data_IF_637444970790
#
_entry.id   IF_637444970790
#
_cell.length_a   1.000
_cell.length_b   1.000
_cell.length_c   1.000
_cell.angle_alpha   90.00
_cell.angle_beta   90.00
_cell.angle_gamma   90.00
#
_symmetry.space_group_name_H-M   'P 1'
#
loop_
_entity.id
_entity.type
_entity.pdbx_description
1 polymer ?
#
# COMPACT_ATOMS: atom_id res chain seq x y z
N UNK A 1 -3.25 -22.40 -24.73
CA UNK A 1 -3.29 -21.92 -24.26
C UNK A 1 -2.76 -21.78 -23.47
N UNK A 2 -2.32 -21.45 -23.22
CA UNK A 2 -1.59 -20.76 -22.29
C UNK A 2 -1.93 -19.94 -21.36
N UNK A 3 -2.73 -19.70 -21.21
CA UNK A 3 -3.37 -19.18 -20.22
C UNK A 3 -3.85 -19.56 -19.37
N UNK A 4 -4.09 -20.82 -19.53
CA UNK A 4 -3.93 -21.72 -18.38
C UNK A 4 -3.48 -22.30 -17.38
N UNK A 5 -2.49 -21.47 -17.13
CA UNK A 5 -1.64 -21.48 -15.66
C UNK A 5 -2.44 -20.05 -14.65
N UNK A 6 -2.57 -19.24 -15.63
CA UNK A 6 -2.67 -18.13 -14.58
C UNK A 6 -4.24 -18.06 -14.57
N UNK A 7 -3.99 -17.87 -13.07
CA UNK A 7 -6.45 -17.42 -12.46
C UNK A 7 -6.60 -16.38 -13.53
N UNK A 8 -7.71 -17.09 -14.09
CA UNK A 8 -8.42 -15.95 -14.37
C UNK A 8 -8.97 -14.46 -13.81
N UNK A 9 -8.77 -14.36 -12.05
CA UNK A 9 -9.01 -13.29 -11.61
C UNK A 9 -8.18 -12.65 -11.13
N UNK A 10 -7.09 -13.17 -11.95
CA UNK A 10 -6.27 -12.07 -11.03
C UNK A 10 -6.60 -10.65 -12.15
N UNK A 11 -6.38 -9.66 -11.34
CA UNK A 11 -6.21 -8.46 -12.00
C UNK A 11 -4.86 -7.65 -11.97
N UNK A 12 -4.40 -7.11 -12.78
CA UNK A 12 -2.89 -6.25 -12.73
C UNK A 12 -3.43 -4.79 -13.01
N UNK A 13 -2.49 -3.74 -12.28
CA UNK A 13 -2.77 -2.30 -12.48
C UNK A 13 -2.26 -1.99 -13.71
N UNK A 14 -2.56 -0.75 -14.75
CA UNK A 14 -1.46 -0.33 -15.32
C UNK A 14 -0.62 0.33 -14.45
N UNK A 15 1.05 -0.05 -14.70
CA UNK A 15 1.91 1.34 -14.20
C UNK A 15 1.65 2.51 -13.87
N UNK A 16 1.10 3.55 -14.15
CA UNK A 16 1.16 4.63 -13.47
C UNK A 16 0.20 4.37 -12.16
N UNK A 17 -0.63 3.11 -12.14
CA UNK A 17 -1.12 3.09 -10.87
C UNK A 17 -0.48 2.08 -9.79
N UNK A 18 1.07 1.67 -10.10
CA UNK A 18 1.56 1.11 -8.91
C UNK A 18 2.01 1.60 -7.52
N UNK A 19 2.19 0.85 -6.89
CA UNK A 19 2.33 1.28 -5.14
C UNK A 19 3.43 0.63 -4.98
N UNK A 20 4.02 0.65 -3.89
CA UNK A 20 5.13 0.12 -3.71
C UNK A 20 5.22 0.59 -1.92
N UNK A 21 5.74 -0.41 -1.46
CA UNK A 21 5.72 -0.85 0.19
C UNK A 21 6.87 -1.32 0.66
N UNK A 22 7.65 -0.75 1.39
CA UNK A 22 9.26 -0.76 1.80
C UNK A 22 9.25 -1.10 3.06
N UNK A 23 9.88 -2.12 3.31
CA UNK A 23 9.92 -2.80 4.94
C UNK A 23 10.64 -3.62 4.87
N UNK A 24 11.99 -3.32 6.21
CA UNK A 24 12.80 -4.28 6.71
C UNK A 24 13.67 -4.22 5.54
N UNK A 25 14.11 -3.01 4.32
CA UNK A 25 15.15 -2.86 3.25
C UNK A 25 14.52 -3.28 1.58
N UNK A 26 13.46 -3.91 2.12
CA UNK A 26 12.73 -4.88 0.80
C UNK A 26 11.89 -3.70 0.64
N UNK A 27 11.39 -3.94 -1.28
CA UNK A 27 10.67 -2.85 -1.62
C UNK A 27 9.32 -4.18 -2.71
N UNK A 28 8.62 -4.13 -2.12
CA UNK A 28 7.46 -4.91 -2.32
C UNK A 28 6.31 -3.76 -3.41
N UNK A 29 6.55 -4.54 -4.98
CA UNK A 29 5.44 -3.97 -5.62
C UNK A 29 4.44 -4.07 -5.80
N UNK A 30 3.36 -3.36 -5.43
CA UNK A 30 1.98 -3.64 -5.72
C UNK A 30 1.17 -2.99 -6.82
N UNK A 31 1.45 -4.59 -7.72
CA UNK A 31 0.85 -4.40 -9.02
C UNK A 31 -0.69 -4.64 -9.53
N UNK A 32 -1.22 -5.15 -8.59
CA UNK A 32 -2.41 -5.84 -8.66
C UNK A 32 -3.48 -5.18 -7.67
N UNK A 33 -4.62 -5.70 -8.25
CA UNK A 33 -6.23 -4.85 -7.39
C UNK A 33 -6.37 -5.77 -5.84
N UNK A 34 -5.70 -6.56 -5.80
CA UNK A 34 -6.02 -7.50 -4.38
C UNK A 34 -4.66 -8.37 -3.92
N UNK A 35 -4.06 -7.88 -2.75
CA UNK A 35 -2.48 -7.94 -2.44
C UNK A 35 -2.99 -8.62 -0.92
N UNK A 36 -2.52 -9.51 -0.99
CA UNK A 36 -2.60 -10.29 0.43
C UNK A 36 -1.07 -9.70 1.09
N UNK A 37 -1.17 -9.77 2.63
CA UNK A 37 0.35 -9.94 3.40
C UNK A 37 0.19 -10.41 4.72
N UNK A 38 0.99 -11.45 5.00
CA UNK A 38 0.79 -12.47 5.79
C UNK A 38 2.30 -13.43 6.30
N UNK A 39 2.48 -14.45 7.36
CA UNK A 39 3.57 -15.61 7.23
C UNK A 39 3.30 -16.09 6.29
N UNK A 40 2.08 -16.14 5.69
CA UNK A 40 1.72 -17.96 5.25
C UNK A 40 2.72 -17.72 3.89
N UNK A 41 3.70 -18.25 3.28
CA UNK A 41 4.24 -18.33 1.76
C UNK A 41 3.21 -18.54 0.97
N UNK A 42 1.68 -18.22 1.15
CA UNK A 42 0.74 -18.33 0.00
C UNK A 42 0.04 -16.43 -0.09
N UNK A 43 0.89 -16.04 0.44
CA UNK A 43 0.55 -14.40 0.56
C UNK A 43 1.24 -13.61 -0.54
N UNK A 44 0.99 -12.61 -1.14
CA UNK A 44 1.66 -12.61 -1.71
C UNK A 44 2.56 -11.64 -1.20
N UNK A 45 2.53 -10.32 -0.46
CA UNK A 45 4.04 -10.12 0.38
C UNK A 45 3.91 -11.37 1.35
N UNK A 46 5.02 -11.53 1.65
CA UNK A 46 5.27 -12.64 2.68
C UNK A 46 6.16 -12.15 4.00
N UNK A 47 5.71 -12.06 5.13
CA UNK A 47 6.85 -11.37 6.48
C UNK A 47 6.87 -11.99 7.27
N UNK A 48 7.98 -13.22 7.47
CA UNK A 48 8.22 -13.92 8.10
C UNK A 48 8.51 -13.36 9.69
N UNK A 49 8.03 -13.50 10.53
CA UNK A 49 8.21 -12.83 11.31
C UNK A 49 6.65 -13.65 12.37
N UNK A 50 7.11 -13.97 13.78
CA UNK A 50 6.27 -14.69 14.59
C UNK A 50 5.37 -13.33 14.66
N UNK A 51 5.17 -12.60 15.02
CA UNK A 51 4.30 -11.67 15.63
C UNK A 51 3.47 -11.46 14.25
N UNK A 52 3.48 -11.96 13.13
CA UNK A 52 2.31 -11.69 12.07
C UNK A 52 1.69 -12.91 11.83
N UNK A 53 0.59 -12.76 11.32
CA UNK A 53 -0.90 -13.74 11.43
C UNK A 53 -0.65 -14.56 10.14
N UNK A 54 -0.55 -15.37 10.29
CA UNK A 54 -0.78 -16.30 8.26
C UNK A 54 -1.50 -15.03 7.75
N UNK A 55 -2.46 -14.98 7.82
CA UNK A 55 -2.90 -14.01 6.70
C UNK A 55 -3.35 -13.05 7.67
N UNK A 56 -2.40 -11.41 7.54
CA UNK A 56 -2.38 -10.47 8.50
C UNK A 56 -3.30 -9.14 7.98
N UNK A 57 -2.96 -9.06 6.93
CA UNK A 57 -4.08 -7.32 5.51
C UNK A 57 -4.26 -8.15 4.31
N UNK A 58 -4.61 -7.07 3.72
CA UNK A 58 -4.86 -7.14 2.53
C UNK A 58 -5.22 -5.75 2.15
N UNK A 59 -4.52 -5.49 1.05
CA UNK A 59 -4.78 -3.95 0.12
C UNK A 59 -5.48 -4.47 -1.12
N UNK A 60 -6.13 -3.34 -0.94
CA UNK A 60 -7.12 -3.56 -2.65
C UNK A 60 -7.05 -2.54 -3.05
N UNK A 61 -7.22 -2.26 -4.40
CA UNK A 61 -7.41 -1.10 -4.99
C UNK A 61 -8.49 -0.48 -5.79
N UNK A 62 -9.35 0.48 -5.12
CA UNK A 62 -10.67 0.47 -5.15
C UNK A 62 -10.67 2.15 -5.26
N UNK A 63 -11.54 2.50 -6.71
CA UNK A 63 -11.64 3.82 -6.73
C UNK A 63 -10.34 4.90 -6.94
N UNK A 64 -9.51 3.98 -7.27
CA UNK A 64 -8.37 4.80 -7.72
C UNK A 64 -7.69 4.35 -6.48
N UNK A 65 -7.80 4.19 -5.21
CA UNK A 65 -7.51 4.40 -3.96
C UNK A 65 -7.00 3.00 -3.65
N UNK A 66 -5.80 2.67 -2.76
CA UNK A 66 -5.30 1.62 -1.99
C UNK A 66 -6.21 1.95 -0.63
N UNK A 67 -7.06 0.69 -0.46
CA UNK A 67 -7.56 0.67 0.96
C UNK A 67 -6.38 -1.03 1.74
N UNK A 68 -6.40 -0.31 2.88
CA UNK A 68 -5.42 -1.57 3.53
C UNK A 68 -6.82 -2.00 4.83
N UNK A 69 -7.08 -3.50 5.01
CA UNK A 69 -7.99 -4.16 5.79
C UNK A 69 -6.74 -5.21 6.60
N UNK A 70 -7.48 -4.81 8.14
CA UNK A 70 -6.67 -5.78 8.87
C UNK A 70 -7.53 -7.55 8.56
N UNK A 71 -7.33 -8.31 8.44
CA UNK A 71 -8.15 -9.39 8.02
C UNK A 71 -7.57 -10.34 9.69
N UNK A 72 -8.24 -9.46 10.61
CA UNK A 72 -8.10 -10.57 12.07
C UNK A 72 -7.07 -10.89 13.00
N UNK A 73 -6.35 -9.66 12.62
CA UNK A 73 -4.75 -10.15 13.00
C UNK A 73 -4.61 -10.51 14.17
N UNK A 74 -3.53 -11.21 14.96
CA UNK A 74 -3.71 -11.05 16.44
C UNK A 74 -2.43 -9.68 16.73
N UNK A 75 -2.00 -9.33 16.25
CA UNK A 75 -0.57 -8.29 16.77
C UNK A 75 -1.46 -6.92 15.94
N UNK A 76 -2.47 -6.96 14.96
CA UNK A 76 -3.22 -5.90 14.42
C UNK A 76 -2.35 -5.14 13.55
N UNK A 77 -2.79 -4.01 12.97
CA UNK A 77 -2.38 -3.32 12.16
C UNK A 77 -2.74 -1.55 12.66
N UNK A 78 -1.60 -0.71 12.35
CA UNK A 78 -1.49 0.40 12.52
C UNK A 78 -1.13 1.60 11.53
N UNK A 79 -1.70 2.83 11.09
CA UNK A 79 -1.35 3.63 10.19
C UNK A 79 -1.11 4.84 10.85
N UNK A 80 0.29 5.42 10.59
CA UNK A 80 0.59 6.67 11.33
C UNK A 80 0.74 6.32 13.19
N UNK A 81 0.52 5.35 13.55
CA UNK A 81 0.43 5.31 14.69
C UNK A 81 -0.71 5.23 15.37
N UNK A 82 -1.66 4.86 14.32
CA UNK A 82 -2.96 4.81 14.68
C UNK A 82 -3.64 3.29 14.81
N UNK A 83 -4.26 2.59 15.08
CA UNK A 83 -4.68 1.36 15.18
C UNK A 83 -6.16 1.24 14.48
N UNK A 84 -5.96 1.00 13.06
CA UNK A 84 -7.20 0.31 12.11
C UNK A 84 -7.70 -1.14 12.03
N UNK A 85 -8.53 -0.70 11.55
CA UNK A 85 -9.63 -1.92 10.80
C UNK A 85 -9.03 -1.66 9.27
N UNK A 86 -9.86 -0.51 9.08
CA UNK A 86 -9.26 -0.69 7.34
C UNK A 86 -8.96 1.27 7.05
N UNK A 87 -8.51 1.34 6.38
CA UNK A 87 -8.40 2.76 5.59
C UNK A 87 -7.80 3.04 4.65
N UNK A 88 -7.78 4.00 3.86
CA UNK A 88 -7.53 4.51 2.57
C UNK A 88 -5.82 5.07 2.98
N UNK A 89 -5.12 4.30 2.15
CA UNK A 89 -3.57 4.78 2.11
C UNK A 89 -3.47 5.80 1.12
N UNK A 90 -2.50 6.36 1.70
CA UNK A 90 -2.12 7.68 1.09
C UNK A 90 -0.48 7.75 1.18
N UNK A 91 0.33 8.78 0.21
CA UNK A 91 1.67 9.21 -0.03
C UNK A 91 1.97 9.16 1.21
N UNK A 92 3.28 8.04 1.54
CA UNK A 92 4.27 8.39 3.13
C UNK A 92 3.30 7.78 4.75
N UNK A 93 2.25 7.30 4.14
CA UNK A 93 1.76 6.46 5.08
C UNK A 93 2.97 5.41 6.04
N UNK A 94 3.08 5.97 7.51
CA UNK A 94 3.91 4.34 7.92
C UNK A 94 2.95 3.78 8.54
N UNK A 95 3.04 2.32 8.19
CA UNK A 95 2.36 0.91 8.40
C UNK A 95 3.11 0.03 9.37
N UNK A 96 2.52 -0.63 10.47
CA UNK A 96 2.86 -1.48 11.15
C UNK A 96 1.96 -2.80 11.08
N UNK A 97 2.81 -3.46 10.73
CA UNK A 97 2.63 -5.21 10.86
C UNK A 97 2.26 -5.53 12.18
N UNK A 98 1.67 -5.32 13.22
CA UNK A 98 2.55 -6.09 14.41
C UNK A 98 3.50 -4.96 14.67
N UNK A 99 4.82 -5.68 14.70
CA UNK A 99 5.81 -5.19 14.92
C UNK A 99 6.99 -4.68 13.87
N UNK A 100 6.23 -5.35 12.42
CA UNK A 100 6.49 -4.49 11.42
C UNK A 100 6.75 -3.32 10.63
N UNK A 101 7.24 -2.66 10.78
CA UNK A 101 7.07 -1.30 9.88
C UNK A 101 7.45 -1.23 8.28
N UNK A 102 6.50 -0.40 7.74
CA UNK A 102 7.01 -0.14 6.52
C UNK A 102 6.18 1.30 6.23
N UNK A 103 6.78 1.42 4.65
CA UNK A 103 6.14 2.76 4.18
C UNK A 103 5.39 2.81 2.73
N UNK A 104 4.38 3.06 2.71
CA UNK A 104 3.49 3.20 1.51
C UNK A 104 3.63 4.50 0.55
N UNK A 105 3.96 3.79 -0.80
CA UNK A 105 4.42 5.41 -2.02
C UNK A 105 3.71 4.85 -2.75
N UNK A 106 3.46 6.11 -3.62
CA UNK A 106 2.39 5.84 -4.82
C UNK A 106 3.12 6.78 -5.61
N UNK A 107 2.79 7.18 -6.87
CA UNK A 107 3.23 8.01 -7.93
C UNK A 107 1.96 8.66 -8.15
N UNK A 108 1.21 8.81 -7.84
CA UNK A 108 -0.29 9.48 -8.34
C UNK A 108 0.10 11.32 -8.06
N UNK A 109 0.30 11.09 -6.77
CA UNK A 109 0.30 12.52 -6.23
C UNK A 109 1.50 13.42 -7.26
N UNK A 110 2.53 12.93 -7.44
CA UNK A 110 3.52 13.14 -8.00
C UNK A 110 2.77 13.99 -9.67
N UNK A 111 2.03 12.72 -10.48
CA UNK A 111 1.58 13.27 -11.54
C UNK A 111 0.41 14.67 -11.60
N UNK A 112 -0.43 14.18 -10.59
CA UNK A 112 -1.50 15.21 -10.48
C UNK A 112 -0.83 16.86 -10.40
N UNK A 113 0.56 16.97 -9.74
CA UNK A 113 0.88 18.04 -9.02
C UNK A 113 1.18 18.57 -10.48
N UNK A 114 1.71 17.81 -11.47
CA UNK A 114 2.58 18.00 -12.87
C UNK A 114 1.32 19.01 -13.66
N UNK A 115 0.64 18.15 -13.15
CA UNK A 115 -0.31 19.28 -14.25
C UNK A 115 -0.90 20.42 -14.03
N UNK A 116 -0.70 20.36 -12.84
CA UNK A 116 -0.99 21.93 -12.18
C UNK A 116 -0.37 22.84 -12.42
N UNK A 117 0.48 23.11 -12.78
CA UNK A 117 1.28 24.21 -12.95
C UNK A 117 1.23 24.77 -12.55
N UNK A 118 0.84 25.18 -12.33
CA UNK A 118 0.98 26.32 -11.83
C UNK A 118 0.69 26.71 -11.09
N UNK A 119 1.52 26.54 -10.86
CA UNK A 119 1.23 27.41 -9.99
C UNK A 119 1.81 27.83 -9.60
N UNK A 120 1.52 27.70 -9.38
CA UNK A 120 2.09 27.94 -8.53
C UNK A 120 1.95 28.48 -7.65
N UNK A 121 1.91 28.80 -7.41
CA UNK A 121 2.12 28.74 -6.75
C UNK A 121 2.12 28.52 -5.80
N UNK A 122 1.81 28.13 -5.57
CA UNK A 122 2.17 28.06 -4.98
C UNK A 122 2.51 28.46 -3.54
N UNK A 123 2.77 28.52 -3.99
CA UNK A 123 2.93 28.22 -3.17
C UNK A 123 2.81 29.15 -2.58
N UNK A 124 2.92 28.90 -2.05
CA UNK A 124 2.50 28.58 -1.55
C UNK A 124 2.84 28.63 -0.55
N UNK A 125 2.99 28.73 -0.47
CA UNK A 125 2.94 28.25 -0.14
C UNK A 125 2.69 28.23 0.75
N UNK A 126 2.66 27.96 0.28
CA UNK A 126 2.79 27.16 1.14
C UNK A 126 3.15 27.13 1.73
N UNK A 127 2.84 27.46 1.55
CA UNK A 127 3.00 27.35 2.11
C UNK A 127 3.20 26.61 2.89
N UNK A 128 3.64 26.67 3.06
CA UNK A 128 3.22 25.85 3.88
C UNK A 128 3.19 25.56 4.49
N UNK A 129 3.01 25.24 4.75
CA UNK A 129 3.18 25.32 4.87
C UNK A 129 3.70 24.22 5.47
N UNK A 130 3.10 23.53 5.62
CA UNK A 130 3.29 23.82 5.86
C UNK A 130 3.63 23.66 6.68
N UNK A 131 3.69 23.83 5.78
CA UNK A 131 3.69 23.74 7.30
C UNK A 131 3.85 23.36 7.24
#
# INVERSE_FOLDING_TARGET
MSNDSEPTDVQYLAPENFAWLIMRGHIHTINRTNVTIGRSLENDIVLQDECISREHARITHEDGHFVLYDLCSKGGIAVNFKRIERTVLKMGDIIQFAQVRGIFIEDKAIITETTQKETGNLDKNQEGCGE
#
